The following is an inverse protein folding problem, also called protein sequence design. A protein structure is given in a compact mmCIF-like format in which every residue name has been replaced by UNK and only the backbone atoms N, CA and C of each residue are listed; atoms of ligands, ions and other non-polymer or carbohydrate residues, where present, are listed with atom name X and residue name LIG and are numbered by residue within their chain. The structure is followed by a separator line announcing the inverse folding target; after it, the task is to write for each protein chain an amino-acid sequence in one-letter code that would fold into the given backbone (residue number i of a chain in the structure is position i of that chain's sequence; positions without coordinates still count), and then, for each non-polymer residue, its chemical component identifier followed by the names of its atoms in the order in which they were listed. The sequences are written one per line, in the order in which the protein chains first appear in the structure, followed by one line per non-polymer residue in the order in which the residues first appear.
data_IF_765246260700
#
_entry.id   IF_765246260700
#
_cell.length_a   1.000
_cell.length_b   1.000
_cell.length_c   1.000
_cell.angle_alpha   90.00
_cell.angle_beta   90.00
_cell.angle_gamma   90.00
#
_symmetry.space_group_name_H-M   'P 1'
#
loop_
_entity.id
_entity.type
_entity.pdbx_description
1 polymer ?
#
# COMPACT_ATOMS: atom_id res chain seq x y z
N UNK A 1 8.03 -3.61 8.77
CA UNK A 1 7.19 -4.49 8.47
C UNK A 1 6.82 -5.39 8.94
N UNK A 2 6.23 -5.71 10.32
CA UNK A 2 5.61 -6.97 11.11
C UNK A 2 4.77 -7.59 10.04
N UNK A 3 5.28 -9.15 10.35
CA UNK A 3 3.69 -10.16 9.49
C UNK A 3 2.61 -9.57 9.82
N UNK A 4 1.54 -9.43 9.13
CA UNK A 4 -0.03 -8.93 9.35
C UNK A 4 -0.13 -7.75 8.76
N UNK A 5 1.00 -6.69 8.57
CA UNK A 5 0.46 -5.12 7.74
C UNK A 5 0.62 -5.53 6.78
N UNK A 6 0.73 -6.27 5.51
CA UNK A 6 0.79 -6.55 4.20
C UNK A 6 -0.69 -6.65 3.94
N UNK A 7 -1.16 -5.50 2.68
CA UNK A 7 -2.18 -4.87 1.98
C UNK A 7 -2.98 -4.30 3.03
N UNK A 8 -2.36 -3.49 3.82
CA UNK A 8 -2.67 -2.01 4.54
C UNK A 8 -2.43 -0.96 3.74
N UNK A 9 -3.41 -0.02 3.63
CA UNK A 9 -3.79 0.92 2.39
C UNK A 9 -2.88 2.09 2.68
N UNK A 10 -1.93 2.51 1.62
CA UNK A 10 -1.47 4.41 1.45
C UNK A 10 -2.22 5.05 1.00
N UNK A 11 -2.56 6.27 1.60
CA UNK A 11 -3.69 7.09 1.76
C UNK A 11 -2.46 8.15 0.55
N UNK A 12 -2.93 9.05 -0.29
CA UNK A 12 -3.12 10.52 -0.49
C UNK A 12 -4.15 11.32 0.18
N UNK A 13 -3.48 12.55 0.90
CA UNK A 13 -4.52 13.83 0.81
C UNK A 13 -5.37 13.18 2.20
N UNK A 14 -4.90 12.25 2.95
CA UNK A 14 -5.22 12.11 3.97
C UNK A 14 -6.23 12.50 5.14
N UNK A 15 -7.10 12.68 5.07
CA UNK A 15 -8.09 13.40 6.28
C UNK A 15 -7.83 12.67 8.18
N UNK A 16 -7.67 12.85 9.01
CA UNK A 16 -7.18 12.38 9.85
C UNK A 16 -8.59 12.53 10.52
N UNK A 17 -9.08 13.72 10.62
CA UNK A 17 -10.32 13.65 11.06
C UNK A 17 -11.81 12.73 10.38
N UNK A 18 -11.54 12.87 9.24
CA UNK A 18 -12.66 12.02 8.54
C UNK A 18 -11.77 10.13 8.28
N UNK A 19 -10.69 10.35 8.84
CA UNK A 19 -9.74 8.61 8.20
C UNK A 19 -10.16 8.54 7.12
N UNK A 20 -9.82 9.27 6.03
CA UNK A 20 -10.41 9.20 4.47
C UNK A 20 -8.98 9.89 3.76
N UNK A 21 -8.65 9.48 2.72
CA UNK A 21 -8.37 9.65 1.43
C UNK A 21 -7.88 9.16 0.49
N UNK A 22 -7.76 9.06 -0.46
CA UNK A 22 -7.38 8.22 -1.74
C UNK A 22 -6.45 7.47 -1.69
N UNK A 23 -6.85 6.24 -1.70
CA UNK A 23 -5.87 4.65 -1.76
C UNK A 23 -4.94 4.46 -3.15
N UNK A 24 -3.79 4.95 -2.75
CA UNK A 24 -2.79 4.94 -4.18
C UNK A 24 -1.93 3.63 -3.82
N UNK A 25 -1.35 3.03 -2.48
CA UNK A 25 -0.92 1.35 -2.67
C UNK A 25 -1.15 0.76 -1.72
N UNK A 26 -0.07 0.30 -1.60
CA UNK A 26 -0.60 -0.66 -0.16
C UNK A 26 0.78 -1.28 0.30
N UNK A 27 1.16 -1.68 1.82
CA UNK A 27 2.30 -2.19 2.26
C UNK A 27 2.56 -3.52 1.47
N UNK A 28 3.68 -3.80 0.59
CA UNK A 28 3.71 -5.02 0.24
C UNK A 28 4.83 -6.14 0.73
N UNK A 29 6.33 -5.40 0.84
CA UNK A 29 6.97 -6.07 1.18
C UNK A 29 8.01 -4.78 1.60
N UNK A 30 9.47 -5.52 2.95
CA UNK A 30 10.65 -5.00 2.77
C UNK A 30 11.84 -6.30 2.30
N UNK A 31 12.78 -5.37 2.43
CA UNK A 31 13.89 -5.95 1.95
C UNK A 31 14.59 -6.63 3.38
N UNK A 32 14.56 -7.70 3.74
CA UNK A 32 15.37 -8.47 5.11
C UNK A 32 16.76 -7.81 5.50
N UNK A 33 17.26 -7.80 4.65
CA UNK A 33 18.95 -7.14 4.12
C UNK A 33 18.92 -5.72 4.69
N UNK A 34 18.32 -4.83 4.08
CA UNK A 34 17.88 -3.28 3.92
C UNK A 34 17.57 -3.20 5.82
N UNK A 35 16.58 -4.43 6.17
CA UNK A 35 16.01 -4.31 7.83
C UNK A 35 16.98 -3.90 9.03
N UNK A 36 18.58 -4.37 8.36
CA UNK A 36 19.54 -4.14 9.09
C UNK A 36 20.24 -2.86 9.01
N UNK A 37 20.47 -2.01 8.23
CA UNK A 37 20.92 -0.96 7.81
C UNK A 37 19.53 0.54 8.05
N UNK A 38 18.09 0.02 7.69
CA UNK A 38 17.41 0.70 7.46
C UNK A 38 15.94 0.20 7.91
N UNK A 39 15.42 0.31 9.17
CA UNK A 39 14.35 -0.78 9.72
C UNK A 39 12.87 -0.13 9.81
N UNK A 40 13.19 1.27 8.91
CA UNK A 40 11.69 1.66 9.00
C UNK A 40 11.20 1.78 7.53
N UNK A 41 12.30 1.41 6.09
CA UNK A 41 11.33 1.03 4.79
C UNK A 41 10.20 0.05 4.57
N UNK A 42 9.21 0.92 3.84
CA UNK A 42 8.62 -0.08 3.42
C UNK A 42 7.72 0.04 1.95
N UNK A 43 7.70 -1.09 1.34
CA UNK A 43 7.46 -1.00 -0.03
C UNK A 43 6.27 -1.19 -0.48
N UNK A 44 5.64 -0.70 -1.52
CA UNK A 44 4.19 -0.53 -2.23
C UNK A 44 4.21 -0.21 -3.33
N UNK A 45 3.55 -1.52 -4.37
CA UNK A 45 3.43 -1.61 -5.63
C UNK A 45 2.85 0.12 -6.24
N UNK A 46 3.18 0.84 -7.23
CA UNK A 46 2.50 1.71 -8.11
C UNK A 46 1.41 1.23 -8.56
N UNK A 47 0.02 2.04 -8.16
CA UNK A 47 -1.24 1.02 -8.50
C UNK A 47 -1.04 2.39 -10.27
N UNK A 48 -0.79 1.48 -11.29
CA UNK A 48 -0.72 2.07 -12.48
C UNK A 48 -2.10 0.79 -13.21
N UNK A 49 -1.82 1.51 -14.73
CA UNK A 49 -2.85 0.48 -15.45
C UNK A 49 -3.77 -0.86 -15.04
N UNK A 50 -2.63 -1.49 -14.48
CA UNK A 50 -2.80 -3.01 -14.46
C UNK A 50 -3.76 -2.98 -12.61
N UNK A 51 -3.77 -2.18 -11.94
CA UNK A 51 -3.86 -2.52 -10.91
C UNK A 51 -5.73 -1.86 -11.02
N UNK A 52 -5.81 -0.21 -12.14
CA UNK A 52 -6.75 -0.20 -12.63
C UNK A 52 -7.87 -0.94 -12.81
N UNK A 53 -7.41 -1.66 -14.00
CA UNK A 53 -8.05 -2.83 -14.76
C UNK A 53 -8.70 -3.72 -13.57
N UNK A 54 -7.51 -4.26 -12.87
CA UNK A 54 -7.65 -5.44 -11.58
C UNK A 54 -9.07 -5.00 -10.77
N UNK A 55 -8.84 -3.62 -10.54
CA UNK A 55 -10.25 -2.87 -9.35
C UNK A 55 -11.48 -2.50 -10.08
N UNK A 56 -11.41 -2.41 -11.36
CA UNK A 56 -12.27 -2.43 -12.36
C UNK A 56 -13.34 -3.38 -12.73
N UNK A 57 -12.43 -4.89 -12.77
CA UNK A 57 -13.19 -5.85 -13.04
C UNK A 57 -13.92 -6.49 -11.53
N UNK A 58 -12.37 -5.95 -10.50
CA UNK A 58 -12.94 -7.12 -9.33
C UNK A 58 -14.36 -6.20 -8.51
N UNK A 59 -14.41 -4.89 -9.11
CA UNK A 59 -15.61 -3.95 -8.37
C UNK A 59 -16.80 -4.00 -8.50
N UNK A 60 -17.00 -4.64 -10.13
CA UNK A 60 -17.92 -5.00 -10.92
C UNK A 60 -18.98 -6.45 -10.80
N UNK A 61 -18.05 -7.29 -10.13
CA UNK A 61 -18.32 -8.34 -9.38
C UNK A 61 -19.13 -8.28 -8.44
#
# INVERSE_FOLDING_TARGET
MTGGSSGGPWFLSFNEGTGSGVQNSVNSFRYVFLGLLDPGWMFGPYFGADAQNLYNTAQAA
#
